data_IF_289427054586
#
_entry.id   IF_289427054586
#
_cell.length_a   1.000
_cell.length_b   1.000
_cell.length_c   1.000
_cell.angle_alpha   90.00
_cell.angle_beta   90.00
_cell.angle_gamma   90.00
#
_symmetry.space_group_name_H-M   'P 1'
#
loop_
_entity.id
_entity.type
_entity.pdbx_description
1 polymer ?
#
# COMPACT_ATOMS: atom_id res chain seq x y z
N UNK A 1 47.51 -22.65 -57.51
CA UNK A 1 46.39 -22.89 -56.57
C UNK A 1 46.75 -23.45 -55.38
N UNK A 2 47.66 -23.66 -54.16
CA UNK A 2 48.08 -24.35 -53.46
C UNK A 2 47.39 -23.67 -52.24
N UNK A 3 46.49 -24.81 -51.55
CA UNK A 3 45.70 -24.24 -50.30
C UNK A 3 46.75 -23.72 -49.27
N UNK A 4 46.28 -22.59 -48.09
CA UNK A 4 47.04 -22.01 -47.09
C UNK A 4 47.50 -23.00 -45.84
N UNK A 5 48.51 -23.05 -45.84
CA UNK A 5 48.95 -24.44 -44.84
C UNK A 5 48.37 -24.21 -43.52
N UNK A 6 48.15 -25.64 -43.22
CA UNK A 6 47.77 -25.86 -41.93
C UNK A 6 48.99 -25.13 -40.46
N UNK A 7 48.16 -24.12 -40.14
CA UNK A 7 49.24 -23.39 -38.83
C UNK A 7 49.44 -24.60 -38.06
N UNK A 8 49.73 -25.47 -38.02
CA UNK A 8 50.37 -25.81 -36.58
C UNK A 8 50.26 -24.74 -35.15
N UNK A 9 48.84 -25.03 -34.59
CA UNK A 9 48.54 -24.75 -33.43
C UNK A 9 49.49 -25.06 -31.87
N UNK A 10 50.91 -24.93 -31.81
CA UNK A 10 51.30 -25.18 -31.02
C UNK A 10 50.63 -24.58 -29.66
N UNK A 11 50.17 -25.50 -28.70
CA UNK A 11 49.54 -25.51 -27.69
C UNK A 11 50.70 -24.26 -26.30
N UNK A 12 49.59 -22.92 -26.50
CA UNK A 12 50.54 -21.76 -25.84
C UNK A 12 50.56 -22.05 -24.56
N UNK A 13 50.46 -23.16 -24.10
CA UNK A 13 50.75 -23.37 -22.35
C UNK A 13 51.53 -24.89 -22.55
N UNK A 14 52.28 -25.04 -21.58
CA UNK A 14 52.99 -26.56 -21.23
C UNK A 14 51.78 -27.15 -20.23
N UNK A 15 51.60 -28.81 -20.46
CA UNK A 15 50.68 -29.40 -19.74
C UNK A 15 50.56 -29.72 -18.25
N UNK A 16 51.91 -28.73 -17.46
CA UNK A 16 52.22 -28.94 -16.36
C UNK A 16 51.71 -27.08 -15.88
N UNK A 17 51.66 -26.15 -16.91
CA UNK A 17 51.43 -25.22 -17.05
C UNK A 17 49.50 -24.91 -16.47
N UNK A 18 49.11 -25.73 -17.24
CA UNK A 18 48.16 -25.92 -17.13
C UNK A 18 47.02 -26.65 -15.92
N UNK A 19 47.88 -27.70 -15.23
CA UNK A 19 47.18 -28.03 -14.38
C UNK A 19 47.71 -26.72 -13.29
N UNK A 20 48.44 -26.36 -12.89
CA UNK A 20 48.78 -24.95 -12.09
C UNK A 20 47.77 -23.99 -11.94
N UNK A 21 47.16 -23.67 -13.20
CA UNK A 21 46.00 -22.61 -13.78
C UNK A 21 44.76 -23.41 -13.14
N UNK A 22 44.53 -24.41 -13.49
CA UNK A 22 43.47 -25.15 -12.92
C UNK A 22 43.25 -24.67 -11.72
N UNK A 23 43.97 -25.15 -10.87
CA UNK A 23 44.32 -26.03 -9.07
C UNK A 23 44.29 -23.91 -8.62
N UNK A 24 44.60 -23.11 -9.37
CA UNK A 24 44.71 -21.96 -8.87
C UNK A 24 42.81 -21.17 -9.14
N UNK A 25 42.56 -21.62 -9.97
CA UNK A 25 40.97 -21.55 -10.39
C UNK A 25 40.48 -21.85 -9.41
N UNK A 26 40.52 -23.23 -9.21
CA UNK A 26 39.69 -24.17 -8.56
C UNK A 26 39.85 -23.62 -6.59
N UNK A 27 40.81 -23.19 -6.53
CA UNK A 27 41.14 -22.80 -5.41
C UNK A 27 40.49 -21.15 -4.87
N UNK A 28 40.30 -20.47 -6.17
CA UNK A 28 40.17 -18.92 -6.00
C UNK A 28 38.08 -19.19 -5.95
N UNK A 29 37.37 -20.07 -7.13
CA UNK A 29 36.08 -20.56 -6.66
C UNK A 29 36.01 -21.21 -5.28
N UNK A 30 36.63 -22.01 -5.14
CA UNK A 30 36.45 -22.95 -3.17
C UNK A 30 36.46 -21.44 -2.55
N UNK A 31 37.50 -21.04 -2.61
CA UNK A 31 37.93 -19.69 -1.12
C UNK A 31 36.33 -18.81 -2.12
N UNK A 32 35.70 -18.49 -2.78
CA UNK A 32 34.83 -17.38 -2.94
C UNK A 32 33.56 -17.89 -2.77
N UNK A 33 33.39 -19.04 -3.16
CA UNK A 33 31.84 -20.05 -2.43
C UNK A 33 31.82 -20.39 -0.71
N UNK A 34 33.17 -20.67 -0.50
CA UNK A 34 33.28 -20.76 1.24
C UNK A 34 33.09 -18.95 1.53
N UNK A 35 33.76 -17.92 1.41
CA UNK A 35 33.24 -16.79 1.54
C UNK A 35 31.94 -16.52 1.61
N UNK A 36 31.12 -16.58 0.68
CA UNK A 36 29.83 -16.19 0.45
C UNK A 36 28.90 -17.42 1.25
N UNK A 37 29.31 -18.80 1.50
CA UNK A 37 28.94 -19.51 2.66
C UNK A 37 29.13 -18.94 4.04
N UNK A 38 30.12 -18.55 4.57
CA UNK A 38 30.15 -18.05 5.86
C UNK A 38 29.33 -16.62 6.17
N UNK A 39 29.57 -15.74 4.89
CA UNK A 39 28.75 -14.29 5.17
C UNK A 39 27.60 -14.61 4.85
N UNK A 40 26.67 -15.38 4.75
CA UNK A 40 25.35 -15.37 4.16
C UNK A 40 24.35 -16.48 3.01
N UNK A 41 25.46 -17.50 3.20
CA UNK A 41 25.15 -18.41 2.83
C UNK A 41 23.33 -18.77 2.13
N UNK A 42 22.66 -19.57 1.13
CA UNK A 42 21.84 -20.35 1.27
C UNK A 42 20.57 -20.06 2.10
N UNK A 43 20.88 -19.25 3.11
CA UNK A 43 19.01 -18.84 3.66
C UNK A 43 18.55 -17.71 2.66
N UNK A 44 17.91 -17.80 1.67
CA UNK A 44 17.17 -16.81 1.27
C UNK A 44 16.27 -16.46 2.91
N UNK A 45 16.82 -15.99 3.21
CA UNK A 45 16.28 -14.25 4.29
C UNK A 45 15.32 -13.90 2.80
N UNK A 46 14.65 -14.02 2.58
CA UNK A 46 13.34 -13.38 1.25
C UNK A 46 13.55 -12.01 2.12
N UNK A 47 13.81 -10.68 0.88
CA UNK A 47 13.91 -9.71 1.41
C UNK A 47 12.28 -9.14 1.75
N UNK A 48 12.31 -9.70 2.94
CA UNK A 48 10.72 -9.27 3.73
C UNK A 48 10.49 -7.80 3.64
N UNK A 49 9.99 -7.69 2.50
CA UNK A 49 9.47 -6.28 2.02
C UNK A 49 8.90 -6.14 3.57
N UNK A 50 8.88 -5.36 4.61
CA UNK A 50 8.30 -4.52 5.49
C UNK A 50 7.04 -4.32 5.18
N UNK A 51 6.01 -5.07 4.98
CA UNK A 51 4.72 -5.08 4.31
C UNK A 51 4.29 -4.02 5.88
N UNK A 52 4.05 -2.78 5.71
CA UNK A 52 3.33 -1.58 7.01
C UNK A 52 1.89 -2.14 6.69
N UNK A 53 1.76 -3.15 8.38
CA UNK A 53 0.24 -3.85 8.47
C UNK A 53 -0.75 -2.90 7.53
N UNK A 54 -1.61 -3.61 7.16
CA UNK A 54 -2.57 -2.72 6.09
C UNK A 54 -3.38 -1.92 6.91
N UNK A 55 -2.80 -0.16 6.68
CA UNK A 55 -3.71 0.63 6.78
C UNK A 55 -5.03 0.75 7.05
N UNK A 56 -5.94 0.10 7.92
CA UNK A 56 -7.30 0.80 8.15
C UNK A 56 -7.59 1.92 8.13
N UNK A 57 -8.09 2.39 7.41
CA UNK A 57 -8.49 3.76 7.27
C UNK A 57 -9.71 4.10 7.04
N UNK A 58 -10.11 3.81 8.29
CA UNK A 58 -11.86 4.33 8.55
C UNK A 58 -11.83 5.78 7.74
N UNK A 59 -12.77 5.32 7.02
CA UNK A 59 -13.60 6.59 5.80
C UNK A 59 -14.63 7.26 6.72
N UNK A 60 -14.12 8.23 7.58
CA UNK A 60 -15.00 8.80 8.42
C UNK A 60 -14.88 10.36 7.80
N UNK A 61 -16.01 11.04 8.13
CA UNK A 61 -16.51 12.52 7.50
C UNK A 61 -17.20 12.87 8.31
N UNK A 62 -16.73 14.15 8.97
CA UNK A 62 -17.67 14.96 10.16
C UNK A 62 -18.32 16.02 9.00
N UNK A 63 -20.11 15.72 9.28
CA UNK A 63 -20.85 16.22 8.69
C UNK A 63 -20.88 17.84 8.68
N UNK A 64 -20.21 18.67 9.53
CA UNK A 64 -19.79 20.11 10.40
C UNK A 64 -19.14 20.74 9.67
N UNK A 65 -18.16 20.01 9.57
CA UNK A 65 -16.66 20.75 8.81
C UNK A 65 -16.58 20.44 7.07
N UNK A 66 -16.92 18.78 7.08
CA UNK A 66 -16.53 18.48 5.64
C UNK A 66 -16.83 19.04 4.42
N UNK A 67 -16.53 19.52 3.52
CA UNK A 67 -17.24 19.99 2.02
C UNK A 67 -18.18 19.07 1.37
N UNK A 68 -18.54 19.61 0.16
CA UNK A 68 -19.76 18.52 -0.29
C UNK A 68 -19.83 17.44 -1.30
N UNK A 69 -18.18 17.89 -1.86
CA UNK A 69 -17.46 16.64 -2.53
C UNK A 69 -17.27 15.61 -1.42
N UNK A 70 -16.53 15.55 -0.41
CA UNK A 70 -16.31 14.83 0.55
C UNK A 70 -17.62 14.38 1.39
N UNK A 71 -18.69 14.66 1.33
CA UNK A 71 -19.75 14.63 1.68
C UNK A 71 -20.66 13.73 0.84
N UNK A 72 -20.13 13.78 -0.72
CA UNK A 72 -20.64 12.91 -1.68
C UNK A 72 -20.66 12.27 -1.56
N UNK A 73 -19.30 11.26 -1.17
CA UNK A 73 -18.40 10.40 -0.85
C UNK A 73 -19.44 9.23 0.12
N UNK A 74 -19.85 9.75 0.77
CA UNK A 74 -20.65 9.13 1.69
C UNK A 74 -21.74 8.05 0.71
N UNK A 75 -21.80 6.96 1.31
CA UNK A 75 -22.96 6.20 0.55
C UNK A 75 -24.08 6.77 0.88
N UNK A 76 -25.09 6.55 -0.11
CA UNK A 76 -26.75 6.92 -0.15
C UNK A 76 -26.32 8.79 -0.64
N UNK A 77 -25.31 9.49 -0.60
CA UNK A 77 -25.31 10.88 -0.49
C UNK A 77 -24.82 11.31 -1.72
N UNK A 78 -25.39 11.98 -2.54
CA UNK A 78 -25.36 12.12 -4.09
C UNK A 78 -24.98 13.43 -3.71
N UNK A 79 -24.43 14.23 -5.07
CA UNK A 79 -23.81 16.01 -4.85
C UNK A 79 -25.03 16.89 -4.47
N UNK A 80 -26.20 16.57 -4.93
CA UNK A 80 -27.42 17.15 -4.43
C UNK A 80 -27.92 17.26 -3.23
N UNK A 81 -27.69 15.58 -2.53
CA UNK A 81 -27.99 15.56 -0.77
C UNK A 81 -26.83 16.27 -0.65
N UNK A 82 -25.35 16.58 -0.58
CA UNK A 82 -24.26 16.91 0.33
C UNK A 82 -24.40 18.59 0.44
N UNK A 83 -24.59 19.16 -1.29
CA UNK A 83 -24.88 20.15 -1.33
C UNK A 83 -26.10 21.09 -0.28
N UNK A 84 -27.34 19.92 0.01
CA UNK A 84 -28.31 20.42 0.60
C UNK A 84 -27.86 20.06 2.34
N UNK A 85 -27.06 19.51 3.04
CA UNK A 85 -25.92 19.38 3.87
C UNK A 85 -25.36 20.47 4.66
N UNK A 86 -24.74 20.77 3.40
CA UNK A 86 -24.19 22.03 3.86
C UNK A 86 -24.67 23.41 3.88
N UNK A 87 -25.73 23.74 2.84
CA UNK A 87 -26.83 24.49 3.16
C UNK A 87 -28.00 24.56 4.60
N UNK A 88 -28.15 23.35 4.53
CA UNK A 88 -28.69 22.88 6.15
C UNK A 88 -28.18 23.75 7.17
N UNK A 89 -27.05 23.29 7.50
CA UNK A 89 -25.97 23.52 8.35
C UNK A 89 -25.29 25.16 8.43
N UNK A 90 -25.33 25.64 7.39
CA UNK A 90 -25.04 27.39 7.07
C UNK A 90 -26.16 27.83 7.78
N UNK A 91 -27.93 27.41 7.61
CA UNK A 91 -29.07 28.17 7.75
C UNK A 91 -29.52 27.54 9.18
N UNK A 92 -29.22 26.83 9.56
CA UNK A 92 -30.04 26.14 10.88
C UNK A 92 -29.02 26.13 11.93
N UNK A 93 -27.50 26.55 11.44
CA UNK A 93 -26.41 26.04 12.51
C UNK A 93 -26.19 24.38 12.52
N UNK A 94 -25.18 24.24 13.39
CA UNK A 94 -24.62 22.71 12.81
C UNK A 94 -25.41 21.82 14.00
N UNK A 95 -25.16 20.13 13.26
CA UNK A 95 -25.82 18.90 13.32
C UNK A 95 -24.95 18.73 14.66
N UNK A 96 -25.64 18.43 15.80
CA UNK A 96 -25.73 18.22 17.88
C UNK A 96 -25.48 16.55 17.38
N UNK A 97 -26.49 15.85 16.53
CA UNK A 97 -26.58 14.31 16.86
C UNK A 97 -26.48 13.90 15.17
N UNK A 98 -26.53 12.30 15.51
CA UNK A 98 -26.74 12.06 13.84
C UNK A 98 -28.27 12.29 13.20
N UNK A 99 -29.54 12.11 14.12
CA UNK A 99 -30.06 12.20 14.30
C UNK A 99 -30.60 13.58 13.62
N UNK A 100 -30.12 14.54 13.94
CA UNK A 100 -30.36 15.82 13.31
C UNK A 100 -30.23 16.24 12.12
N UNK A 101 -29.39 15.00 11.20
CA UNK A 101 -29.44 15.12 10.01
C UNK A 101 -30.19 14.63 9.21
N UNK A 102 -31.59 14.07 9.81
CA UNK A 102 -33.31 13.81 9.20
C UNK A 102 -34.01 15.08 8.91
N UNK A 103 -33.29 16.57 9.55
CA UNK A 103 -33.88 17.66 8.90
C UNK A 103 -33.32 17.85 7.54
N UNK A 104 -32.18 17.25 7.27
CA UNK A 104 -32.36 17.58 5.71
C UNK A 104 -33.43 16.93 4.69
N UNK A 105 -34.27 17.75 3.51
CA UNK A 105 -34.90 16.96 2.84
C UNK A 105 -34.17 16.01 1.72
N UNK A 106 -34.98 15.35 2.01
CA UNK A 106 -33.87 13.74 1.54
C UNK A 106 -33.34 12.64 2.23
N UNK A 107 -33.02 12.96 3.65
CA UNK A 107 -32.20 12.22 4.26
C UNK A 107 -33.59 11.44 4.97
N UNK A 108 -33.79 10.35 4.76
CA UNK A 108 -34.54 9.53 5.69
C UNK A 108 -33.99 8.49 6.62
N UNK A 109 -35.02 7.91 7.19
CA UNK A 109 -33.91 6.94 8.30
C UNK A 109 -33.11 6.16 7.74
N UNK A 110 -33.33 5.25 6.18
CA UNK A 110 -32.57 4.30 5.48
C UNK A 110 -31.68 4.75 4.78
N UNK A 111 -31.48 6.71 4.80
CA UNK A 111 -30.33 6.73 4.11
C UNK A 111 -29.42 7.26 5.53
N UNK A 112 -29.23 7.46 6.97
CA UNK A 112 -29.16 7.86 7.94
C UNK A 112 -28.13 6.20 8.05
N UNK A 113 -28.99 5.41 8.34
CA UNK A 113 -28.49 3.92 8.37
C UNK A 113 -27.75 3.74 7.56
N UNK A 114 -27.53 4.02 6.60
CA UNK A 114 -26.45 3.72 5.49
C UNK A 114 -25.32 4.43 6.17
N UNK A 115 -25.04 5.60 6.34
CA UNK A 115 -24.38 6.70 6.54
C UNK A 115 -23.47 6.95 7.98
N UNK A 116 -24.37 6.35 8.86
CA UNK A 116 -23.85 6.42 10.27
C UNK A 116 -22.99 5.99 11.27
N UNK A 117 -22.45 5.18 10.19
CA UNK A 117 -21.21 4.32 10.48
C UNK A 117 -19.51 5.01 10.01
N UNK A 118 -19.74 5.84 8.89
CA UNK A 118 -18.99 6.74 8.51
C UNK A 118 -18.82 8.11 8.67
N UNK A 119 -19.59 8.59 9.51
CA UNK A 119 -19.93 9.53 10.03
C UNK A 119 -18.56 9.90 11.12
N UNK A 120 -17.85 11.00 11.01
CA UNK A 120 -17.22 11.59 12.72
C UNK A 120 -18.33 11.62 13.98
N UNK A 121 -17.97 10.77 15.09
CA UNK A 121 -18.09 10.71 16.17
C UNK A 121 -19.49 12.51 16.81
N UNK A 122 -20.53 11.61 16.05
CA UNK A 122 -21.60 12.94 16.64
C UNK A 122 -22.19 11.48 17.85
N UNK A 123 -22.78 12.51 19.18
CA UNK A 123 -23.64 11.29 19.95
C UNK A 123 -24.58 11.09 19.19
N UNK A 124 -25.11 9.43 20.10
CA UNK A 124 -26.30 9.72 19.14
C UNK A 124 -27.83 10.38 20.29
N UNK A 125 -28.88 10.54 20.05
CA UNK A 125 -29.47 11.85 20.55
C UNK A 125 -29.93 11.41 22.03
N UNK A 126 -30.15 10.19 22.24
CA UNK A 126 -30.21 9.04 23.45
C UNK A 126 -29.03 10.29 24.57
N UNK A 127 -27.67 10.04 24.08
CA UNK A 127 -26.93 10.83 24.81
C UNK A 127 -27.25 12.04 25.34
N UNK A 128 -27.46 13.32 23.94
CA UNK A 128 -27.63 14.31 24.49
C UNK A 128 -29.03 14.52 25.02
N UNK A 129 -30.06 14.22 25.45
CA UNK A 129 -31.04 14.01 26.07
C UNK A 129 -30.92 13.55 27.49
N UNK A 130 -29.71 12.65 27.64
CA UNK A 130 -29.15 12.34 28.88
C UNK A 130 -28.31 13.66 29.76
N UNK A 131 -28.36 14.71 29.43
CA UNK A 131 -27.46 15.64 29.44
C UNK A 131 -28.21 16.81 30.07
#
# INVERSE_FOLDING_TARGET
>A
MTPPGDRERKPLLHPRDQWVLASLTCLAIASMAWWWAARGGLRGDLVDIDHAGPLRYAFVVDVNTADWGELAQLPKVGPVLAKRIVATRDQHGPFRSAEDLQRVPGIGPRTLAGVRRYLAPLPDDEMVAAR
#
